data_IF_580114029440
#
_entry.id   IF_580114029440
#
_cell.length_a   1.000
_cell.length_b   1.000
_cell.length_c   1.000
_cell.angle_alpha   90.00
_cell.angle_beta   90.00
_cell.angle_gamma   90.00
#
_symmetry.space_group_name_H-M   'P 1'
#
loop_
_entity.id
_entity.type
_entity.pdbx_description
1 polymer ?
#
# COMPACT_ATOMS: atom_id res chain seq x y z
N UNK A 1 -26.93 18.02 -25.20
CA UNK A 1 -26.40 18.73 -26.22
C UNK A 1 -24.64 18.01 -26.46
N UNK A 2 -24.85 17.87 -27.23
CA UNK A 2 -23.60 16.66 -27.88
C UNK A 2 -22.45 17.94 -28.24
N UNK A 3 -21.13 17.24 -27.75
CA UNK A 3 -19.75 17.78 -27.91
C UNK A 3 -19.18 16.49 -27.98
N UNK A 4 -18.48 16.08 -29.80
CA UNK A 4 -18.13 14.90 -29.48
C UNK A 4 -16.30 15.60 -29.34
N UNK A 5 -16.01 15.70 -28.42
CA UNK A 5 -14.25 15.52 -28.84
C UNK A 5 -13.41 14.51 -29.72
N UNK A 6 -13.59 14.97 -30.86
CA UNK A 6 -12.40 14.48 -32.21
C UNK A 6 -10.66 14.11 -31.65
N UNK A 7 -10.18 12.89 -31.63
CA UNK A 7 -8.63 12.64 -30.84
C UNK A 7 -7.89 13.19 -31.99
N UNK A 8 -7.54 14.44 -31.50
CA UNK A 8 -6.24 15.26 -32.06
C UNK A 8 -5.16 13.94 -31.73
N UNK A 9 -4.51 13.90 -32.84
CA UNK A 9 -2.95 13.39 -33.14
C UNK A 9 -2.09 12.34 -32.33
N UNK A 10 -1.82 11.60 -32.60
CA UNK A 10 -1.26 10.04 -31.75
C UNK A 10 0.60 11.14 -32.32
N UNK A 11 1.36 11.85 -31.23
CA UNK A 11 2.54 11.75 -31.36
C UNK A 11 3.10 12.10 -29.72
N UNK A 12 4.22 11.09 -29.88
CA UNK A 12 5.35 10.76 -29.10
C UNK A 12 5.13 10.50 -28.06
N UNK A 13 5.43 8.29 -28.26
CA UNK A 13 5.65 7.95 -26.75
C UNK A 13 6.60 8.79 -25.52
N UNK A 14 6.05 8.20 -24.46
CA UNK A 14 7.06 8.13 -23.39
C UNK A 14 7.82 7.25 -22.95
N UNK A 15 9.06 7.55 -22.99
CA UNK A 15 9.63 6.33 -22.90
C UNK A 15 9.77 6.04 -21.01
N UNK A 16 9.48 5.13 -20.96
CA UNK A 16 9.35 3.96 -19.56
C UNK A 16 10.95 3.87 -19.36
N UNK A 17 11.06 4.88 -18.47
CA UNK A 17 12.92 4.29 -17.79
C UNK A 17 12.43 3.46 -17.11
N UNK A 18 13.12 2.50 -17.33
CA UNK A 18 12.84 1.05 -16.40
C UNK A 18 13.85 1.33 -15.50
N UNK A 19 14.06 1.24 -14.07
CA UNK A 19 14.97 1.57 -13.81
C UNK A 19 14.63 0.25 -12.55
N UNK A 20 15.41 -0.59 -12.84
CA UNK A 20 15.31 -1.88 -11.69
C UNK A 20 16.09 -1.29 -10.25
N UNK A 21 14.86 -1.29 -9.59
CA UNK A 21 15.02 -0.92 -8.15
C UNK A 21 15.93 -2.38 -7.36
N UNK A 22 16.75 -2.70 -6.99
CA UNK A 22 16.63 -3.83 -6.15
C UNK A 22 16.61 -3.58 -4.75
N UNK A 23 15.36 -4.68 -4.01
CA UNK A 23 15.02 -4.32 -2.93
C UNK A 23 16.37 -3.99 -1.70
N UNK A 24 17.31 -4.01 -1.86
CA UNK A 24 18.57 -3.90 -0.53
C UNK A 24 19.71 -2.50 -1.59
N UNK A 25 19.40 -1.77 -2.73
CA UNK A 25 20.03 -0.35 -2.89
C UNK A 25 19.55 0.90 -2.49
N UNK A 26 20.42 1.09 -1.25
CA UNK A 26 20.37 2.14 -0.65
C UNK A 26 20.97 3.44 -1.48
N UNK A 27 20.37 3.68 -2.72
CA UNK A 27 20.37 4.55 -3.60
C UNK A 27 19.79 5.95 -3.03
N UNK A 28 20.21 6.84 -2.34
CA UNK A 28 19.55 8.10 -2.06
C UNK A 28 18.89 8.61 -3.42
N UNK A 29 17.55 9.21 -3.44
CA UNK A 29 16.79 9.87 -4.42
C UNK A 29 16.40 10.95 -3.82
N UNK A 30 17.08 11.86 -3.01
CA UNK A 30 16.72 12.99 -2.53
C UNK A 30 15.80 14.13 -3.72
N UNK A 31 15.16 13.69 -3.91
CA UNK A 31 14.27 15.29 -4.70
C UNK A 31 13.96 15.95 -3.18
N UNK A 32 14.99 17.32 -3.08
CA UNK A 32 14.43 18.65 -2.69
C UNK A 32 13.54 19.34 -3.95
N UNK A 33 11.98 19.11 -3.05
CA UNK A 33 11.46 20.51 -3.72
C UNK A 33 10.55 20.96 -2.21
N UNK A 34 10.90 22.17 -1.60
CA UNK A 34 10.40 23.03 -0.37
C UNK A 34 9.18 23.05 -0.55
N UNK A 35 7.94 22.87 0.30
CA UNK A 35 7.18 23.07 0.07
C UNK A 35 7.07 23.82 1.57
N UNK A 36 7.25 25.10 1.93
CA UNK A 36 6.96 25.63 2.62
C UNK A 36 5.18 26.03 3.04
N UNK A 37 5.33 25.55 4.60
CA UNK A 37 3.96 25.88 5.01
C UNK A 37 3.88 25.36 6.40
N UNK A 38 3.35 26.93 7.28
CA UNK A 38 3.63 26.87 8.82
C UNK A 38 2.67 25.93 9.91
N UNK A 39 3.44 25.38 10.57
CA UNK A 39 2.05 24.51 10.99
C UNK A 39 1.68 25.39 12.29
N UNK A 40 0.53 25.34 12.97
CA UNK A 40 0.17 26.47 14.10
C UNK A 40 0.47 25.62 15.16
N UNK A 41 1.10 26.87 16.10
CA UNK A 41 1.58 26.19 17.76
C UNK A 41 0.05 25.88 18.42
N UNK A 42 0.31 24.70 19.18
CA UNK A 42 -0.50 24.61 20.59
C UNK A 42 -0.94 22.97 20.86
N UNK A 43 -0.06 22.34 21.54
CA UNK A 43 -0.34 21.68 22.64
C UNK A 43 0.77 20.82 23.22
N UNK A 44 1.01 21.51 24.67
CA UNK A 44 1.96 20.68 25.15
C UNK A 44 0.68 19.87 26.14
N UNK A 45 2.07 18.61 27.14
CA UNK A 45 1.42 18.02 28.21
C UNK A 45 1.17 16.48 27.42
N UNK A 46 1.67 15.77 27.97
CA UNK A 46 2.41 15.08 29.55
C UNK A 46 3.37 14.21 29.44
N UNK A 47 4.61 13.74 30.15
CA UNK A 47 4.64 13.11 31.10
C UNK A 47 4.94 11.21 30.72
N UNK A 48 6.13 11.09 30.02
CA UNK A 48 7.20 10.00 30.79
C UNK A 48 6.95 9.06 31.35
N UNK A 49 7.84 8.19 31.40
CA UNK A 49 9.20 7.64 30.88
C UNK A 49 9.96 6.64 30.82
N UNK A 50 11.25 6.23 30.47
CA UNK A 50 11.99 5.06 30.76
C UNK A 50 13.27 4.99 29.65
N UNK A 51 14.06 5.68 29.30
CA UNK A 51 14.76 5.26 28.56
C UNK A 51 16.68 5.46 29.71
N UNK A 52 17.37 4.34 30.05
CA UNK A 52 18.25 4.27 30.87
C UNK A 52 19.47 5.36 30.88
N UNK A 53 19.66 5.89 32.13
CA UNK A 53 20.06 7.04 32.28
C UNK A 53 21.67 7.64 32.24
N UNK A 54 22.20 6.39 31.46
CA UNK A 54 23.90 5.88 31.71
C UNK A 54 24.32 6.32 30.27
N UNK A 55 24.02 7.15 29.12
CA UNK A 55 24.00 7.63 28.26
C UNK A 55 24.56 9.44 28.88
N UNK A 56 23.77 10.07 29.37
CA UNK A 56 23.82 11.06 29.97
C UNK A 56 25.34 11.35 30.86
N UNK A 57 25.91 10.73 31.61
CA UNK A 57 26.47 10.72 32.02
C UNK A 57 28.28 10.84 31.53
N UNK A 58 28.53 10.22 30.42
CA UNK A 58 29.59 10.09 29.70
C UNK A 58 29.97 11.34 28.85
N UNK A 59 28.82 12.07 28.25
CA UNK A 59 28.79 12.89 27.72
C UNK A 59 28.93 14.23 28.43
N UNK A 60 28.28 14.07 29.38
CA UNK A 60 28.63 15.74 30.60
C UNK A 60 30.10 16.34 31.14
N UNK A 61 30.76 14.91 30.85
CA UNK A 61 32.40 15.24 31.81
C UNK A 61 33.56 15.19 31.17
N UNK A 62 33.00 16.26 29.54
CA UNK A 62 34.11 16.99 28.95
C UNK A 62 34.36 18.09 28.79
N UNK A 63 35.53 18.87 29.43
CA UNK A 63 35.79 20.26 29.71
C UNK A 63 35.67 21.24 28.38
N UNK A 64 34.44 21.50 28.42
CA UNK A 64 34.80 22.86 26.56
C UNK A 64 34.81 24.23 28.07
N UNK A 65 35.64 24.84 27.99
CA UNK A 65 35.71 26.07 28.65
C UNK A 65 35.02 27.23 26.99
N UNK A 66 33.91 27.89 27.52
CA UNK A 66 34.03 29.08 26.62
C UNK A 66 35.18 30.23 26.44
N UNK A 67 35.78 30.37 25.99
CA UNK A 67 36.45 31.42 25.37
C UNK A 67 35.89 32.40 23.68
N UNK A 68 35.21 33.19 23.99
CA UNK A 68 35.04 34.62 23.72
C UNK A 68 36.58 34.99 23.74
N UNK A 69 37.44 35.55 22.22
CA UNK A 69 38.01 36.38 21.78
C UNK A 69 39.05 36.07 20.75
N UNK A 70 38.63 37.24 19.99
CA UNK A 70 39.63 37.49 19.05
C UNK A 70 41.47 37.08 19.01
N UNK A 71 41.63 35.67 18.91
CA UNK A 71 43.34 35.83 17.96
C UNK A 71 43.57 34.26 17.32
N UNK A 72 43.91 35.29 15.85
CA UNK A 72 44.89 34.26 15.52
C UNK A 72 45.63 33.14 16.01
N UNK A 73 45.52 31.65 16.51
CA UNK A 73 46.71 31.03 16.63
C UNK A 73 46.37 29.63 16.63
N UNK A 74 46.98 28.93 15.55
CA UNK A 74 46.76 27.35 15.44
C UNK A 74 47.07 26.18 16.75
N UNK A 75 46.08 25.62 17.15
CA UNK A 75 46.34 24.65 18.03
C UNK A 75 46.36 23.27 17.85
N UNK A 76 47.43 22.65 17.47
CA UNK A 76 47.42 21.08 17.07
C UNK A 76 46.98 20.39 18.13
N UNK A 77 45.73 19.76 18.51
CA UNK A 77 45.27 18.50 19.60
C UNK A 77 45.94 17.47 19.07
N UNK A 78 47.15 17.00 19.58
CA UNK A 78 47.46 15.85 19.68
C UNK A 78 46.43 14.93 20.68
N UNK A 79 45.35 14.02 20.42
CA UNK A 79 45.01 13.11 20.77
C UNK A 79 46.33 11.93 21.11
N UNK A 80 46.17 11.45 21.99
CA UNK A 80 47.19 10.20 22.62
C UNK A 80 46.43 8.69 21.78
N UNK A 81 47.43 7.93 21.71
CA UNK A 81 46.53 6.94 21.06
C UNK A 81 45.50 5.90 22.35
N UNK A 82 45.86 6.19 23.57
CA UNK A 82 45.09 5.42 24.47
C UNK A 82 44.12 6.25 24.59
N UNK A 83 43.54 7.36 24.51
CA UNK A 83 42.21 8.28 24.04
C UNK A 83 41.42 7.36 22.65
N UNK A 84 42.15 7.27 21.47
CA UNK A 84 41.41 6.60 20.61
C UNK A 84 40.98 5.53 20.57
N UNK A 85 42.34 4.17 21.72
CA UNK A 85 41.60 3.02 21.81
C UNK A 85 40.09 2.97 23.00
N UNK A 86 40.37 4.02 24.05
CA UNK A 86 39.26 4.23 24.51
C UNK A 86 37.87 4.70 23.96
N UNK A 87 37.63 5.34 23.02
CA UNK A 87 36.39 5.46 21.68
C UNK A 87 36.91 4.72 21.33
N UNK A 88 37.20 3.93 20.29
CA UNK A 88 37.08 2.59 19.95
C UNK A 88 36.17 1.71 20.27
N UNK A 89 36.54 1.78 21.45
CA UNK A 89 36.62 0.16 22.65
C UNK A 89 34.83 0.84 23.36
N UNK A 90 34.94 1.89 23.54
CA UNK A 90 33.26 2.47 23.79
C UNK A 90 32.05 2.40 22.04
N UNK A 91 32.68 2.75 21.28
CA UNK A 91 31.99 2.78 20.39
C UNK A 91 31.72 1.17 19.71
N UNK A 92 32.36 -0.13 19.93
CA UNK A 92 32.29 -1.01 19.62
C UNK A 92 31.36 -1.69 20.58
N UNK A 93 31.14 -1.32 21.69
CA UNK A 93 30.31 -1.51 22.71
C UNK A 93 28.73 -1.52 23.06
N UNK A 94 28.67 -0.07 21.81
CA UNK A 94 27.39 0.23 21.38
C UNK A 94 26.84 -0.02 20.02
N UNK A 95 27.93 -0.54 19.35
CA UNK A 95 27.48 -1.61 17.97
C UNK A 95 26.79 -2.50 18.58
N UNK A 96 27.42 -3.45 19.81
CA UNK A 96 27.44 -4.72 19.81
C UNK A 96 25.73 -4.98 20.68
N UNK A 97 26.10 -3.87 21.32
CA UNK A 97 24.69 -3.25 22.09
C UNK A 97 23.48 -3.14 21.77
N UNK A 98 23.49 -2.51 20.41
CA UNK A 98 22.58 -2.39 19.15
C UNK A 98 22.27 -3.36 18.56
N UNK A 99 22.93 -4.25 18.21
CA UNK A 99 23.09 -5.32 17.23
C UNK A 99 22.09 -6.45 18.20
N UNK A 100 22.69 -6.73 19.54
CA UNK A 100 21.76 -7.56 20.43
C UNK A 100 20.64 -7.16 20.09
N UNK A 101 20.24 -5.88 20.86
CA UNK A 101 18.48 -5.44 21.04
C UNK A 101 18.45 -5.41 19.79
N UNK A 102 18.54 -5.32 18.37
CA UNK A 102 17.88 -5.62 17.18
C UNK A 102 17.54 -7.11 17.32
N UNK A 103 18.57 -7.93 17.28
CA UNK A 103 18.69 -9.57 17.19
C UNK A 103 17.56 -10.14 18.40
N UNK A 104 17.47 -9.03 19.43
CA UNK A 104 16.00 -9.49 20.53
C UNK A 104 14.91 -9.20 20.25
N UNK A 105 14.76 -8.14 19.70
CA UNK A 105 13.49 -7.91 18.92
C UNK A 105 12.84 -8.75 17.68
N UNK A 106 14.33 -9.10 16.64
CA UNK A 106 13.29 -10.31 15.69
C UNK A 106 13.27 -11.17 16.04
N UNK A 107 14.06 -11.74 17.34
CA UNK A 107 13.60 -12.82 17.70
C UNK A 107 12.61 -12.91 19.09
N UNK A 108 11.95 -12.07 19.76
CA UNK A 108 10.53 -11.89 20.10
C UNK A 108 9.79 -11.92 19.12
N UNK A 109 10.03 -10.78 17.92
CA UNK A 109 8.75 -10.70 16.53
C UNK A 109 8.29 -12.51 16.32
N UNK A 110 9.45 -12.89 16.26
CA UNK A 110 9.73 -14.20 15.84
C UNK A 110 9.02 -15.30 16.60
N UNK A 111 9.32 -15.17 17.59
CA UNK A 111 8.55 -16.01 18.96
C UNK A 111 7.62 -15.80 19.20
N UNK A 112 6.86 -14.35 18.90
CA UNK A 112 5.02 -14.53 19.07
C UNK A 112 4.43 -14.29 17.66
N UNK A 113 5.24 -14.99 16.69
CA UNK A 113 4.43 -15.02 15.28
C UNK A 113 4.25 -16.82 15.49
N UNK A 114 5.32 -17.58 15.92
CA UNK A 114 5.31 -19.25 16.11
C UNK A 114 4.76 -19.52 17.38
N UNK A 115 4.63 -18.70 18.51
CA UNK A 115 3.99 -19.40 19.65
C UNK A 115 2.56 -19.22 19.69
N UNK A 116 1.71 -18.84 18.55
CA UNK A 116 0.19 -18.77 18.63
C UNK A 116 -0.10 -19.75 17.44
N UNK A 117 1.19 -20.91 17.19
CA UNK A 117 0.83 -21.86 16.17
C UNK A 117 0.70 -23.11 16.93
N UNK A 118 1.51 -22.77 17.77
CA UNK A 118 1.42 -24.31 18.67
C UNK A 118 0.81 -24.90 20.07
N UNK A 119 0.08 -23.58 20.53
CA UNK A 119 -0.65 -23.42 22.18
C UNK A 119 -1.77 -23.92 21.73
N UNK A 120 -2.46 -25.39 22.42
CA UNK A 120 -4.22 -25.22 22.23
C UNK A 120 -3.81 -24.80 23.55
N UNK A 121 -4.57 -23.75 23.19
CA UNK A 121 -5.68 -22.94 24.35
C UNK A 121 -6.91 -22.79 24.24
N UNK A 122 -7.60 -22.84 24.57
CA UNK A 122 -9.21 -22.48 24.30
C UNK A 122 -9.58 -20.62 24.24
N UNK A 123 -8.35 -19.80 23.61
CA UNK A 123 -8.42 -18.36 23.76
C UNK A 123 -8.01 -18.03 22.25
N UNK A 124 -7.70 -18.44 21.19
CA UNK A 124 -7.95 -18.45 20.26
C UNK A 124 -9.07 -17.63 19.56
N UNK A 125 -8.77 -16.28 18.46
CA UNK A 125 -9.74 -15.79 18.36
C UNK A 125 -10.51 -16.35 17.15
N UNK A 126 -11.58 -16.48 17.07
CA UNK A 126 -12.57 -16.78 15.89
C UNK A 126 -12.14 -16.14 14.79
N UNK A 127 -11.41 -16.46 13.95
CA UNK A 127 -10.95 -15.98 12.79
C UNK A 127 -12.08 -16.06 11.55
N UNK A 128 -12.40 -15.12 11.56
CA UNK A 128 -13.75 -14.73 9.94
C UNK A 128 -13.42 -15.75 8.68
N UNK A 129 -14.22 -16.22 8.36
CA UNK A 129 -13.79 -17.07 7.25
C UNK A 129 -13.41 -16.16 6.05
N UNK A 130 -12.56 -16.83 5.17
CA UNK A 130 -12.20 -15.84 3.84
C UNK A 130 -13.62 -15.65 3.14
N UNK A 131 -13.56 -14.52 2.77
CA UNK A 131 -14.55 -14.38 1.18
C UNK A 131 -14.47 -15.82 0.21
N UNK A 132 -15.38 -16.31 0.14
CA UNK A 132 -15.78 -17.83 -0.33
C UNK A 132 -16.09 -16.51 -2.04
N UNK A 133 -15.94 -17.57 -3.06
CA UNK A 133 -16.37 -16.20 -4.34
C UNK A 133 -17.44 -16.77 -4.60
N UNK A 134 -18.29 -17.47 -3.74
CA UNK A 134 -19.87 -17.36 -3.65
C UNK A 134 -20.41 -15.99 -3.22
N UNK A 135 -19.80 -15.59 -1.89
CA UNK A 135 -19.86 -14.30 -1.79
C UNK A 135 -19.59 -13.16 -2.20
N UNK A 136 -18.14 -13.10 -2.86
CA UNK A 136 -17.59 -12.64 -3.78
C UNK A 136 -18.79 -12.76 -5.24
N UNK A 137 -18.64 -12.95 -5.84
CA UNK A 137 -19.94 -13.13 -6.85
C UNK A 137 -21.15 -13.03 -6.74
N UNK A 138 -21.63 -13.03 -5.36
CA UNK A 138 -23.42 -12.79 -5.18
C UNK A 138 -24.04 -12.14 -6.24
N UNK A 139 -23.75 -10.97 -6.71
CA UNK A 139 -24.77 -10.01 -7.85
C UNK A 139 -23.63 -10.32 -8.81
N UNK A 140 -22.93 -11.35 -9.53
CA UNK A 140 -22.89 -11.71 -10.86
C UNK A 140 -23.25 -12.54 -11.23
N UNK A 141 -24.11 -12.36 -12.42
CA UNK A 141 -24.72 -13.49 -13.11
C UNK A 141 -23.76 -14.53 -13.64
N UNK A 142 -23.96 -15.83 -13.44
CA UNK A 142 -23.55 -16.93 -13.61
C UNK A 142 -22.59 -17.18 -15.25
N UNK A 143 -23.42 -16.68 -16.19
CA UNK A 143 -23.34 -16.28 -17.46
C UNK A 143 -22.09 -15.50 -17.70
N UNK A 144 -22.21 -13.73 -16.83
CA UNK A 144 -20.98 -13.00 -16.96
C UNK A 144 -19.44 -13.83 -16.18
N UNK A 145 -19.69 -14.41 -15.15
CA UNK A 145 -18.87 -15.18 -14.48
C UNK A 145 -17.82 -16.26 -15.86
N UNK A 146 -18.72 -16.86 -16.36
CA UNK A 146 -18.47 -18.56 -17.26
C UNK A 146 -17.88 -17.43 -18.09
N UNK A 147 -18.71 -16.01 -18.87
CA UNK A 147 -17.50 -15.36 -20.06
C UNK A 147 -16.41 -15.15 -19.62
N UNK A 148 -16.46 -14.17 -18.45
CA UNK A 148 -15.06 -14.19 -17.74
C UNK A 148 -14.08 -14.98 -17.68
N UNK A 149 -14.15 -16.13 -17.32
CA UNK A 149 -13.21 -17.07 -17.27
C UNK A 149 -12.53 -17.54 -18.24
N UNK A 150 -13.49 -17.30 -19.58
CA UNK A 150 -13.18 -18.10 -20.71
C UNK A 150 -12.16 -17.09 -21.73
N UNK A 151 -12.05 -15.61 -21.07
CA UNK A 151 -11.44 -14.88 -21.96
C UNK A 151 -9.61 -14.45 -21.15
N UNK A 152 -8.90 -14.47 -21.85
CA UNK A 152 -7.27 -13.96 -21.98
C UNK A 152 -7.43 -13.14 -21.48
N UNK A 153 -7.72 -12.14 -20.78
CA UNK A 153 -7.01 -10.61 -20.35
C UNK A 153 -6.01 -10.56 -20.32
N UNK A 154 -5.46 -9.59 -20.12
CA UNK A 154 -3.91 -9.31 -20.02
C UNK A 154 -3.90 -8.72 -18.79
N UNK A 155 -4.89 -8.07 -17.99
CA UNK A 155 -5.04 -7.72 -16.74
C UNK A 155 -6.42 -7.29 -16.09
N UNK A 156 -6.78 -7.92 -15.02
CA UNK A 156 -7.65 -7.47 -13.80
C UNK A 156 -7.24 -6.30 -13.14
N UNK A 157 -8.25 -5.26 -13.07
CA UNK A 157 -7.95 -4.26 -12.26
C UNK A 157 -8.87 -3.99 -10.64
N UNK A 158 -9.09 -4.52 -9.55
CA UNK A 158 -9.92 -3.88 -8.77
C UNK A 158 -10.16 -2.66 -8.43
N UNK A 159 -10.95 -2.29 -8.16
CA UNK A 159 -11.44 -0.84 -7.57
C UNK A 159 -11.77 -0.88 -6.27
N UNK A 160 -10.99 -1.25 -4.93
CA UNK A 160 -11.39 -1.46 -3.63
C UNK A 160 -12.43 0.41 -2.92
N UNK A 161 -13.87 0.11 -2.87
CA UNK A 161 -14.69 1.28 -2.94
C UNK A 161 -15.72 1.02 -1.99
N UNK A 162 -16.21 1.82 -1.34
CA UNK A 162 -17.07 2.07 0.10
C UNK A 162 -18.45 2.15 -1.18
N UNK A 163 -18.93 1.67 -0.31
CA UNK A 163 -20.88 1.85 -0.56
C UNK A 163 -21.71 3.26 0.31
N UNK A 164 -21.28 4.09 0.00
CA UNK A 164 -21.99 5.40 -0.10
C UNK A 164 -22.27 6.35 -1.34
N UNK A 165 -23.12 7.22 -1.61
CA UNK A 165 -23.67 7.53 -2.91
C UNK A 165 -22.57 8.70 -3.49
N UNK A 166 -21.33 9.02 -2.65
CA UNK A 166 -19.96 9.99 -2.78
C UNK A 166 -19.84 9.06 -4.00
N UNK A 167 -19.85 7.83 -3.48
CA UNK A 167 -18.68 7.30 -3.81
C UNK A 167 -19.10 6.21 -5.54
N UNK A 168 -20.30 6.10 -5.31
CA UNK A 168 -21.12 5.25 -6.23
C UNK A 168 -20.94 6.13 -7.43
N UNK A 169 -21.15 7.67 -7.11
CA UNK A 169 -20.70 8.52 -8.26
C UNK A 169 -19.40 8.45 -8.76
N UNK A 170 -18.30 8.38 -7.83
CA UNK A 170 -17.12 8.50 -8.21
C UNK A 170 -17.08 7.03 -9.46
N UNK A 171 -17.74 5.73 -9.53
CA UNK A 171 -17.83 4.50 -9.93
C UNK A 171 -18.11 4.89 -11.20
N UNK A 172 -19.24 5.61 -11.18
CA UNK A 172 -20.16 6.27 -12.47
C UNK A 172 -19.25 7.23 -13.36
N UNK A 173 -18.44 7.79 -12.85
CA UNK A 173 -17.71 8.46 -13.42
C UNK A 173 -16.86 8.01 -14.19
N UNK A 174 -16.16 6.96 -13.39
CA UNK A 174 -15.00 6.10 -14.20
C UNK A 174 -15.99 5.06 -15.45
N UNK A 175 -17.00 4.64 -15.08
CA UNK A 175 -17.30 3.85 -15.90
C UNK A 175 -18.12 5.17 -17.27
N UNK A 176 -18.14 5.97 -16.88
CA UNK A 176 -18.42 7.05 -18.07
C UNK A 176 -17.55 7.41 -19.00
N UNK A 177 -16.43 7.64 -18.63
CA UNK A 177 -14.74 8.42 -18.87
C UNK A 177 -13.97 6.62 -19.00
N UNK A 178 -12.89 6.70 -18.20
CA UNK A 178 -11.60 6.05 -19.15
C UNK A 178 -12.10 4.62 -19.39
N UNK A 179 -13.30 4.38 -18.54
CA UNK A 179 -13.71 2.81 -18.52
C UNK A 179 -14.39 2.85 -20.18
N UNK A 180 -14.95 3.88 -20.79
CA UNK A 180 -15.28 3.73 -22.63
C UNK A 180 -14.11 3.32 -23.37
N UNK A 181 -12.79 3.56 -22.32
CA UNK A 181 -11.88 3.30 -24.05
C UNK A 181 -11.72 2.01 -24.84
N UNK A 182 -10.90 1.84 -25.54
CA UNK A 182 -10.98 0.91 -25.97
C UNK A 182 -9.83 -0.55 -25.23
N UNK A 183 -10.29 -1.65 -25.60
CA UNK A 183 -9.40 -2.52 -24.43
C UNK A 183 -9.93 -2.67 -23.11
N UNK A 184 -10.98 -1.88 -22.67
CA UNK A 184 -11.67 -2.08 -21.14
C UNK A 184 -12.69 -3.09 -21.30
N UNK A 185 -12.73 -4.50 -21.12
CA UNK A 185 -14.37 -5.26 -20.74
C UNK A 185 -15.21 -4.77 -20.21
N UNK A 186 -15.95 -4.32 -20.50
CA UNK A 186 -17.02 -3.94 -19.70
C UNK A 186 -18.55 -4.38 -20.21
N UNK A 187 -19.60 -4.53 -19.15
CA UNK A 187 -20.73 -4.76 -19.82
C UNK A 187 -21.61 -4.53 -21.01
N UNK A 188 -21.18 -3.01 -21.34
CA UNK A 188 -21.54 -3.04 -23.06
C UNK A 188 -21.17 -3.27 -23.78
N UNK A 189 -19.73 -3.86 -23.40
CA UNK A 189 -19.13 -4.70 -25.04
C UNK A 189 -19.15 -6.40 -24.56
N UNK A 190 -19.99 -6.80 -23.97
CA UNK A 190 -20.22 -8.18 -23.35
C UNK A 190 -18.85 -8.71 -22.83
N UNK A 191 -18.26 -7.77 -22.11
CA UNK A 191 -16.88 -8.28 -21.56
C UNK A 191 -15.69 -8.31 -22.01
N UNK A 192 -15.64 -8.05 -23.54
CA UNK A 192 -14.63 -8.34 -24.46
C UNK A 192 -13.52 -6.70 -24.38
N UNK A 193 -12.53 -7.03 -24.25
CA UNK A 193 -11.26 -6.08 -23.85
C UNK A 193 -10.17 -7.24 -23.31
N UNK A 194 -8.46 -6.66 -23.56
CA UNK A 194 -7.33 -7.12 -22.94
C UNK A 194 -7.43 -6.54 -21.11
N UNK A 195 -8.34 -5.42 -20.54
CA UNK A 195 -8.38 -4.94 -19.18
C UNK A 195 -9.96 -5.22 -18.44
N UNK A 196 -9.75 -6.38 -17.51
CA UNK A 196 -11.26 -6.05 -17.12
C UNK A 196 -11.44 -4.92 -15.88
N UNK A 197 -12.14 -4.68 -15.66
CA UNK A 197 -12.25 -3.74 -14.10
C UNK A 197 -13.47 -3.88 -13.45
N UNK A 198 -12.52 -4.56 -11.98
CA UNK A 198 -14.23 -4.77 -11.34
C UNK A 198 -14.12 -4.15 -9.95
N UNK A 199 -14.95 -3.82 -9.26
CA UNK A 199 -15.31 -2.80 -8.07
C UNK A 199 -15.41 -3.36 -6.94
N UNK A 200 -14.72 -3.16 -6.29
CA UNK A 200 -14.32 -4.89 -4.49
C UNK A 200 -15.22 -4.05 -3.33
N UNK A 201 -16.46 -4.24 -2.69
CA UNK A 201 -17.41 -3.21 -1.83
C UNK A 201 -17.09 -4.28 -0.52
N UNK A 202 -17.08 -4.01 0.53
CA UNK A 202 -17.45 -4.82 1.95
C UNK A 202 -18.86 -3.70 2.52
N UNK A 203 -19.48 -4.41 3.42
CA UNK A 203 -20.72 -3.73 4.12
C UNK A 203 -20.22 -2.40 5.10
N UNK A 204 -21.02 -1.09 4.25
CA UNK A 204 -20.68 0.07 5.19
C UNK A 204 -21.19 0.55 6.49
N UNK A 205 -21.17 0.91 7.64
CA UNK A 205 -21.13 0.82 8.88
C UNK A 205 -22.80 2.03 8.89
N UNK A 206 -22.54 2.90 7.80
CA UNK A 206 -23.65 3.58 7.87
C UNK A 206 -25.28 2.65 7.22
N UNK A 207 -25.02 1.78 6.89
CA UNK A 207 -26.51 0.66 6.19
C UNK A 207 -26.58 -0.33 7.18
N UNK A 208 -26.15 -0.02 8.29
CA UNK A 208 -25.90 -1.52 9.46
C UNK A 208 -25.57 -2.43 9.27
N UNK A 209 -24.21 -2.35 8.23
CA UNK A 209 -23.50 -3.77 8.08
C UNK A 209 -23.96 -4.47 6.93
N UNK A 210 -25.04 -4.05 6.44
CA UNK A 210 -25.12 -4.47 4.89
C UNK A 210 -25.21 -3.64 3.53
N UNK A 211 -25.63 -4.11 2.72
CA UNK A 211 -25.33 -3.72 1.05
C UNK A 211 -26.63 -2.98 1.36
N UNK A 212 -26.44 -1.35 0.68
CA UNK A 212 -27.26 -0.56 0.17
C UNK A 212 -28.24 -0.87 -0.77
N UNK A 213 -29.30 -0.69 -0.91
CA UNK A 213 -30.48 -1.09 -2.27
C UNK A 213 -30.04 -0.14 -3.01
N UNK A 214 -29.53 1.00 -3.29
CA UNK A 214 -28.62 1.61 -4.46
C UNK A 214 -27.37 0.91 -5.68
N UNK A 215 -26.48 0.06 -4.13
CA UNK A 215 -25.22 -0.59 -4.02
C UNK A 215 -26.28 -2.09 -5.31
N UNK A 216 -26.95 -2.72 -4.82
CA UNK A 216 -28.16 -3.66 -5.59
C UNK A 216 -28.43 -3.37 -6.78
N UNK A 217 -29.07 -2.58 -6.88
CA UNK A 217 -29.17 -1.22 -8.07
C UNK A 217 -28.03 -1.56 -9.14
N UNK A 218 -26.77 -0.92 -8.63
CA UNK A 218 -25.87 -1.28 -9.52
C UNK A 218 -25.13 -1.87 -9.66
N UNK A 219 -25.19 -2.64 -8.88
CA UNK A 219 -24.49 -4.32 -9.13
C UNK A 219 -25.12 -5.09 -10.38
N UNK A 220 -26.90 -5.40 -9.95
CA UNK A 220 -27.58 -5.28 -11.16
C UNK A 220 -27.18 -4.82 -12.42
N UNK A 221 -27.35 -3.19 -12.67
CA UNK A 221 -27.13 -2.66 -13.62
C UNK A 221 -25.56 -3.04 -14.31
N UNK A 222 -24.60 -3.10 -13.54
CA UNK A 222 -23.20 -3.17 -14.45
C UNK A 222 -22.57 -4.13 -14.08
N UNK A 223 -23.33 -5.00 -13.31
CA UNK A 223 -22.41 -6.65 -12.91
C UNK A 223 -21.15 -6.58 -13.11
N UNK A 224 -20.23 -5.63 -12.48
CA UNK A 224 -18.81 -5.33 -12.26
C UNK A 224 -18.73 -5.57 -10.77
N UNK A 225 -19.46 -5.50 -10.01
CA UNK A 225 -19.49 -5.02 -8.01
C UNK A 225 -19.06 -6.43 -7.74
N UNK A 226 -18.05 -7.04 -7.18
CA UNK A 226 -17.67 -7.76 -6.55
C UNK A 226 -17.80 -7.25 -4.83
N UNK A 227 -18.23 -8.30 -4.19
CA UNK A 227 -18.41 -8.29 -2.54
C UNK A 227 -17.84 -8.92 -1.50
N UNK A 228 -17.67 -8.95 -0.60
CA UNK A 228 -16.86 -9.05 0.22
C UNK A 228 -16.82 -9.76 1.74
N UNK A 229 -16.60 -10.81 2.47
CA UNK A 229 -17.48 -10.95 3.43
C UNK A 229 -16.98 -10.16 5.05
N UNK A 230 -16.27 -8.68 4.74
CA UNK A 230 -15.87 -8.40 5.95
C UNK A 230 -17.04 -7.05 5.88
N UNK A 231 -16.84 -6.42 7.08
CA UNK A 231 -16.94 -5.09 7.26
C UNK A 231 -16.37 -3.66 7.31
N UNK A 232 -16.75 -2.96 6.59
CA UNK A 232 -16.05 -1.81 6.65
C UNK A 232 -15.49 -1.20 7.47
N UNK A 233 -14.10 -0.39 7.53
CA UNK A 233 -13.75 0.12 9.10
C UNK A 233 -14.41 1.46 9.54
N UNK A 234 -14.76 1.65 10.20
CA UNK A 234 -15.22 3.37 10.68
C UNK A 234 -14.78 4.26 10.42
N UNK A 235 -14.69 5.36 9.67
CA UNK A 235 -14.29 7.01 9.49
C UNK A 235 -14.04 7.23 11.33
N UNK A 236 -13.02 8.27 11.58
CA UNK A 236 -12.84 8.11 12.69
C UNK A 236 -12.33 9.61 12.84
N UNK A 237 -12.31 10.13 11.31
CA UNK A 237 -11.97 11.60 11.20
C UNK A 237 -12.37 12.35 10.32
N UNK A 238 -12.09 14.07 10.24
CA UNK A 238 -12.50 14.31 9.41
C UNK A 238 -12.31 14.57 8.17
N UNK A 239 -11.69 13.53 7.26
CA UNK A 239 -11.14 14.06 6.17
C UNK A 239 -12.44 13.55 5.06
N UNK A 240 -12.56 14.43 4.21
CA UNK A 240 -13.69 14.52 3.26
C UNK A 240 -13.14 13.40 1.85
N UNK A 241 -14.51 13.27 1.08
CA UNK A 241 -13.67 12.16 -0.18
C UNK A 241 -13.43 13.84 -1.23
N UNK A 242 -12.13 13.41 -1.45
CA UNK A 242 -10.98 14.17 -2.70
C UNK A 242 -10.00 14.74 -1.17
N UNK A 243 -10.43 15.37 -0.13
CA UNK A 243 -9.59 15.50 1.20
C UNK A 243 -8.07 14.81 0.91
N UNK A 244 -7.10 16.00 1.64
CA UNK A 244 -6.08 15.08 2.13
C UNK A 244 -5.90 14.66 3.24
N UNK A 245 -5.49 13.22 3.69
CA UNK A 245 -5.21 13.20 5.04
C UNK A 245 -5.31 11.43 5.30
N UNK A 246 -5.67 11.19 7.01
CA UNK A 246 -5.67 9.60 7.09
C UNK A 246 -7.39 9.16 7.79
N UNK A 247 -8.16 8.18 7.16
CA UNK A 247 -9.34 7.91 7.34
C UNK A 247 -10.32 7.73 8.69
N UNK A 248 -8.75 7.26 9.41
CA UNK A 248 -8.70 6.72 11.18
C UNK A 248 -8.75 5.09 10.98
N UNK A 249 -7.87 4.48 11.61
CA UNK A 249 -7.25 3.61 11.91
C UNK A 249 -7.80 1.96 11.23
N UNK A 250 -9.33 2.40 11.86
CA UNK A 250 -10.16 0.94 11.43
C UNK A 250 -10.41 0.80 9.92
N UNK A 251 -10.81 1.95 9.42
CA UNK A 251 -11.28 2.72 7.66
C UNK A 251 -10.24 2.01 7.26
N UNK A 252 -8.64 2.58 7.35
CA UNK A 252 -7.19 2.27 7.00
C UNK A 252 -6.54 0.56 7.09
N UNK A 253 -7.35 0.34 8.07
CA UNK A 253 -7.38 -1.57 7.89
C UNK A 253 -8.08 -2.31 7.00
N UNK A 254 -9.17 -1.89 7.27
CA UNK A 254 -10.27 -2.32 6.34
C UNK A 254 -10.19 -2.10 4.71
N UNK A 255 -9.56 -1.13 4.61
CA UNK A 255 -8.73 -0.61 2.65
C UNK A 255 -7.82 -2.05 2.55
N UNK A 256 -6.65 -2.27 4.03
CA UNK A 256 -6.24 -3.16 3.50
C UNK A 256 -6.49 -4.58 3.16
N UNK A 257 -7.31 -4.62 4.33
CA UNK A 257 -8.07 -6.36 4.01
C UNK A 257 -9.05 -6.31 2.77
N UNK A 258 -9.76 -5.25 2.40
CA UNK A 258 -10.26 -5.66 0.75
C UNK A 258 -8.89 -6.08 -0.26
N UNK A 259 -8.00 -4.93 -0.40
CA UNK A 259 -6.55 -4.99 -1.40
C UNK A 259 -6.20 -6.54 -1.18
N UNK A 260 -6.25 -6.51 0.02
CA UNK A 260 -5.59 -8.15 0.11
C UNK A 260 -7.25 -9.25 -0.53
N UNK A 261 -7.94 -9.28 -0.06
CA UNK A 261 -8.92 -9.91 -0.63
C UNK A 261 -9.39 -9.82 -2.13
N UNK A 262 -9.34 -8.87 -2.52
CA UNK A 262 -9.08 -8.43 -4.24
C UNK A 262 -7.83 -9.37 -4.87
N UNK A 263 -6.56 -9.52 -4.51
CA UNK A 263 -5.47 -10.32 -5.52
C UNK A 263 -5.89 -11.76 -4.80
N UNK A 264 -6.66 -11.96 -3.21
CA UNK A 264 -6.75 -13.29 -3.00
C UNK A 264 -7.76 -13.98 -4.21
N UNK A 265 -8.77 -13.16 -4.29
CA UNK A 265 -10.01 -13.60 -5.24
C UNK A 265 -9.49 -13.84 -6.50
N UNK A 266 -8.66 -12.77 -7.05
CA UNK A 266 -8.28 -12.53 -8.75
C UNK A 266 -7.60 -13.32 -8.98
N UNK A 267 -6.61 -13.95 -8.10
CA UNK A 267 -5.66 -15.28 -7.92
C UNK A 267 -6.51 -16.74 -8.22
N UNK A 268 -8.10 -16.63 -7.35
CA UNK A 268 -8.40 -17.58 -7.72
C UNK A 268 -9.09 -17.56 -8.85
N UNK A 269 -10.10 -16.85 -9.28
CA UNK A 269 -10.83 -16.51 -10.55
C UNK A 269 -10.23 -16.39 -11.56
N UNK A 270 -9.02 -15.87 -11.92
CA UNK A 270 -8.52 -15.93 -13.12
C UNK A 270 -6.94 -16.23 -13.25
N UNK A 271 -6.61 -17.29 -13.47
CA UNK A 271 -5.54 -18.28 -13.12
C UNK A 271 -4.63 -18.51 -14.60
N UNK A 272 -5.01 -17.42 -15.48
CA UNK A 272 -4.16 -17.22 -16.84
C UNK A 272 -3.91 -15.71 -16.77
N UNK A 273 -4.28 -14.79 -16.06
CA UNK A 273 -4.18 -13.50 -16.33
C UNK A 273 -2.43 -13.34 -15.69
N UNK A 274 -1.85 -12.38 -16.16
CA UNK A 274 -0.23 -12.36 -16.19
C UNK A 274 -0.06 -11.17 -15.11
N UNK A 275 -1.32 -10.27 -14.98
CA UNK A 275 -1.58 -8.81 -14.06
C UNK A 275 -2.23 -8.79 -13.53
N UNK A 276 -2.23 -8.47 -12.11
CA UNK A 276 -3.19 -7.79 -11.29
C UNK A 276 -3.19 -6.47 -10.80
N UNK A 277 -4.00 -6.33 -10.66
CA UNK A 277 -4.25 -4.39 -10.21
C UNK A 277 -4.78 -4.05 -9.69
N UNK A 278 -4.09 -2.71 -8.72
CA UNK A 278 -5.38 -2.45 -7.81
C UNK A 278 -5.19 -0.79 -7.94
N UNK A 279 -6.63 -0.30 -8.27
CA UNK A 279 -6.45 1.07 -8.20
C UNK A 279 -7.79 1.83 -7.31
N UNK A 280 -7.22 2.92 -7.12
CA UNK A 280 -8.97 3.76 -6.27
C UNK A 280 -9.87 4.34 -7.28
N UNK A 281 -11.17 4.83 -6.71
CA UNK A 281 -11.99 5.23 -7.26
C UNK A 281 -11.94 6.56 -7.54
N UNK A 282 -10.79 7.66 -6.98
CA UNK A 282 -10.57 8.85 -7.76
C UNK A 282 -9.61 8.79 -9.02
N UNK A 283 -9.09 7.28 -9.56
CA UNK A 283 -8.44 7.65 -10.56
C UNK A 283 -8.70 7.85 -11.71
N UNK A 284 -8.20 8.08 -12.59
CA UNK A 284 -8.51 8.20 -14.26
C UNK A 284 -7.70 7.72 -14.66
N UNK A 285 -7.81 6.19 -15.44
CA UNK A 285 -6.30 5.85 -16.31
C UNK A 285 -6.77 5.83 -17.62
N UNK A 286 -5.57 6.74 -18.18
CA UNK A 286 -5.40 6.62 -19.81
C UNK A 286 -4.95 5.03 -19.95
N UNK A 287 -5.72 4.78 -20.36
CA UNK A 287 -5.58 2.94 -20.67
C UNK A 287 -5.35 2.82 -22.05
N UNK A 288 -5.41 3.22 -22.99
CA UNK A 288 -4.71 3.13 -24.14
C UNK A 288 -3.07 2.67 -23.80
N UNK A 289 -2.64 3.83 -22.99
CA UNK A 289 -0.90 4.19 -23.23
C UNK A 289 -0.98 2.83 -21.44
N UNK A 290 -1.40 2.53 -20.75
CA UNK A 290 -1.45 1.60 -19.62
C UNK A 290 -1.40 0.77 -20.52
N UNK A 291 -2.23 -0.06 -21.32
CA UNK A 291 -1.97 -1.50 -22.36
C UNK A 291 -1.07 -1.55 -22.94
N UNK A 292 -0.60 -0.32 -23.71
CA UNK A 292 1.02 -0.40 -24.42
C UNK A 292 1.92 -0.76 -23.44
N UNK A 293 2.03 -0.21 -22.00
CA UNK A 293 3.32 -0.22 -21.20
C UNK A 293 2.96 -1.57 -20.73
N UNK A 294 1.89 -2.23 -20.32
CA UNK A 294 1.72 -3.75 -19.87
C UNK A 294 2.55 -4.44 -20.88
N UNK A 295 2.05 -4.35 -21.80
CA UNK A 295 2.43 -5.27 -23.28
C UNK A 295 3.67 -5.49 -23.14
N UNK A 296 4.93 -4.41 -22.67
CA UNK A 296 6.23 -4.33 -22.83
C UNK A 296 6.95 -4.97 -21.33
N UNK A 297 6.35 -4.82 -20.52
CA UNK A 297 6.39 -4.86 -19.43
C UNK A 297 6.88 -6.70 -19.25
N UNK A 298 7.79 -7.15 -18.05
CA UNK A 298 7.50 -8.57 -17.94
C UNK A 298 6.79 -9.04 -17.26
N UNK A 299 6.49 -10.32 -18.03
CA UNK A 299 4.97 -10.94 -17.16
C UNK A 299 5.52 -11.59 -16.03
N UNK A 300 6.78 -11.96 -15.30
CA UNK A 300 6.98 -12.23 -14.15
C UNK A 300 7.69 -10.86 -13.33
N UNK A 301 7.73 -11.15 -11.81
CA UNK A 301 8.22 -10.22 -11.33
C UNK A 301 8.73 -8.91 -11.31
N UNK A 302 6.93 -8.15 -11.65
CA UNK A 302 6.53 -6.68 -11.74
C UNK A 302 6.16 -6.60 -10.76
N UNK A 303 6.60 -5.32 -10.19
CA UNK A 303 5.66 -4.24 -9.34
C UNK A 303 5.77 -2.88 -9.66
N UNK A 304 4.88 -2.72 -10.47
CA UNK A 304 4.84 -1.52 -11.14
C UNK A 304 3.86 -0.37 -11.08
N UNK A 305 4.52 1.03 -10.97
CA UNK A 305 3.50 2.07 -10.57
C UNK A 305 4.54 3.68 -10.15
N UNK A 306 3.78 4.26 -8.99
CA UNK A 306 4.94 5.38 -8.75
C UNK A 306 5.17 4.54 -7.38
N UNK A 307 7.14 4.42 -7.63
CA UNK A 307 7.48 4.02 -6.39
C UNK A 307 7.98 4.76 -5.28
N UNK A 308 7.76 4.23 -4.22
CA UNK A 308 8.29 5.08 -3.27
C UNK A 308 9.04 4.27 -2.07
N UNK A 309 9.26 4.91 -1.21
CA UNK A 309 10.54 4.47 -0.10
C UNK A 309 9.73 5.02 1.47
N UNK A 310 9.35 4.25 2.28
CA UNK A 310 9.09 4.10 4.16
C UNK A 310 10.07 3.62 5.25
N UNK A 311 10.60 4.91 5.75
CA UNK A 311 10.90 4.12 6.90
C UNK A 311 12.95 4.40 7.14
N UNK A 312 13.41 5.51 7.99
CA UNK A 312 14.54 5.99 7.88
C UNK A 312 15.82 4.29 8.05
N UNK A 313 15.18 3.57 9.33
CA UNK A 313 16.27 2.15 9.64
C UNK A 313 16.06 0.71 8.36
N UNK A 314 14.98 1.15 8.42
CA UNK A 314 14.59 -0.16 7.71
C UNK A 314 13.68 0.16 6.50
N UNK A 315 14.16 1.11 5.48
CA UNK A 315 13.26 1.08 3.97
C UNK A 315 12.75 0.06 3.18
N UNK A 316 11.09 0.48 3.68
CA UNK A 316 10.46 -0.41 2.65
C UNK A 316 9.86 0.25 1.40
N UNK A 317 10.05 -0.17 0.15
CA UNK A 317 10.19 0.10 -0.90
C UNK A 317 8.51 -0.67 -1.30
N UNK A 318 7.72 0.25 -2.32
CA UNK A 318 6.43 0.30 -2.15
C UNK A 318 5.75 1.42 -3.20
N UNK A 319 4.98 0.43 -4.17
CA UNK A 319 4.21 1.06 -4.83
C UNK A 319 2.75 2.32 -4.63
N UNK A 320 2.98 3.37 -4.74
CA UNK A 320 1.60 4.14 -3.96
C UNK A 320 0.49 3.45 -4.46
N UNK A 321 -0.17 3.58 -3.54
CA UNK A 321 -1.83 3.22 -3.32
C UNK A 321 -2.97 3.38 -4.07
N UNK A 322 -2.76 4.91 -4.95
CA UNK A 322 -3.65 5.64 -5.81
C UNK A 322 -3.70 4.53 -6.94
N UNK A 323 -2.26 3.66 -7.60
CA UNK A 323 -2.76 2.54 -8.88
C UNK A 323 -1.15 1.75 -8.58
N UNK A 324 -1.76 0.46 -8.37
CA UNK A 324 -0.39 -0.54 -8.48
C UNK A 324 -0.77 -1.58 -9.29
N UNK A 325 0.30 -2.30 -10.00
CA UNK A 325 0.12 -3.46 -10.73
C UNK A 325 1.14 -4.59 -10.33
N UNK A 326 0.62 -5.52 -10.29
CA UNK A 326 1.46 -6.88 -9.70
C UNK A 326 1.63 -7.87 -10.95
N UNK A 327 2.50 -8.43 -11.01
CA UNK A 327 2.60 -9.54 -12.16
C UNK A 327 2.68 -10.71 -11.16
N UNK A 328 1.25 -11.80 -12.20
CA UNK A 328 0.83 -12.66 -11.33
C UNK A 328 1.33 -13.74 -10.00
N UNK A 329 3.13 -13.82 -10.39
CA UNK A 329 3.87 -14.20 -9.10
C UNK A 329 4.45 -13.49 -8.10
N UNK A 330 4.34 -12.18 -8.22
CA UNK A 330 4.16 -11.52 -7.27
C UNK A 330 2.93 -11.03 -6.28
N UNK A 331 1.50 -11.20 -7.01
CA UNK A 331 0.43 -11.40 -6.31
C UNK A 331 0.63 -12.58 -5.29
N UNK A 332 0.67 -13.82 -6.28
CA UNK A 332 0.65 -14.98 -5.58
C UNK A 332 1.60 -15.31 -4.03
N UNK A 333 2.91 -14.67 -4.06
CA UNK A 333 3.98 -14.08 -2.97
C UNK A 333 2.97 -13.21 -1.71
N UNK A 334 2.56 -11.80 -1.95
CA UNK A 334 1.90 -11.31 -1.49
C UNK A 334 0.62 -11.63 -0.63
N UNK A 335 -0.61 -12.95 -1.38
CA UNK A 335 -1.09 -13.23 -0.94
C UNK A 335 -0.91 -14.62 -0.08
N UNK A 336 0.12 -15.21 -0.21
CA UNK A 336 0.89 -16.28 0.37
C UNK A 336 1.80 -16.17 1.69
N UNK A 337 1.55 -15.24 2.10
CA UNK A 337 2.16 -14.37 3.08
C UNK A 337 1.60 -14.81 4.45
N UNK A 338 2.07 -15.68 5.12
CA UNK A 338 0.94 -16.55 6.42
C UNK A 338 0.44 -15.35 7.68
N UNK A 339 1.54 -14.63 8.09
CA UNK A 339 1.25 -13.79 8.94
C UNK A 339 0.18 -12.87 8.61
N UNK A 340 0.38 -12.25 7.55
CA UNK A 340 -1.30 -11.14 6.43
C UNK A 340 -2.52 -12.39 6.36
N UNK A 341 -2.29 -13.54 6.25
CA UNK A 341 -3.58 -14.37 5.59
C UNK A 341 -4.35 -13.72 7.06
N UNK A 342 -3.77 -14.23 8.23
CA UNK A 342 -4.00 -14.24 9.86
C UNK A 342 -4.58 -13.23 10.28
N UNK A 343 -4.17 -11.89 10.43
CA UNK A 343 -4.64 -10.63 10.21
C UNK A 343 -5.58 -10.47 9.30
N UNK A 344 -5.39 -10.27 8.26
CA UNK A 344 -7.17 -10.05 7.51
C UNK A 344 -8.56 -10.48 7.65
N UNK A 345 -8.36 -11.72 8.60
CA UNK A 345 -9.37 -12.39 9.15
C UNK A 345 -9.67 -12.53 10.73
N UNK A 346 -8.86 -11.72 11.53
CA UNK A 346 -8.68 -11.38 12.54
C UNK A 346 -9.57 -10.42 12.86
N UNK A 347 -10.67 -10.54 13.83
CA UNK A 347 -11.23 -9.14 13.82
C UNK A 347 -10.42 -7.88 14.67
N UNK A 348 -10.78 -6.59 14.35
CA UNK A 348 -10.46 -5.61 14.97
C UNK A 348 -11.07 -5.32 15.73
N UNK A 349 -9.67 -4.53 17.27
CA UNK A 349 -9.67 -4.32 17.99
C UNK A 349 -9.00 -3.20 18.58
N UNK A 350 -9.05 -2.24 19.29
CA UNK A 350 -8.20 -1.58 19.84
C UNK A 350 -7.04 -2.17 20.73
N UNK A 351 -7.08 -3.11 21.09
CA UNK A 351 -6.16 -3.78 21.90
C UNK A 351 -5.31 -4.62 20.65
N UNK A 352 -6.20 -4.70 19.77
CA UNK A 352 -5.25 -5.51 18.70
C UNK A 352 -4.34 -4.91 17.63
N UNK A 353 -4.62 -3.42 17.75
CA UNK A 353 -4.15 -2.60 16.24
C UNK A 353 -2.50 -2.92 16.52
N UNK A 354 -1.66 -2.99 17.44
CA UNK A 354 -0.14 -2.75 17.11
C UNK A 354 0.20 -4.43 16.08
N UNK A 355 -0.99 -5.45 16.36
CA UNK A 355 -0.74 -6.18 15.58
C UNK A 355 -0.93 -6.64 14.01
N UNK A 356 -1.69 -5.62 13.79
CA UNK A 356 -2.36 -4.83 12.37
C UNK A 356 -1.02 -3.79 12.05
N UNK A 357 -0.67 -3.00 12.94
CA UNK A 357 0.18 -2.09 12.45
C UNK A 357 1.48 -3.01 12.03
N UNK A 358 2.18 -3.61 12.67
CA UNK A 358 3.36 -4.51 12.26
C UNK A 358 3.51 -4.80 10.91
N UNK A 359 2.45 -5.16 9.96
CA UNK A 359 2.65 -5.41 8.62
C UNK A 359 2.23 -3.92 7.92
N UNK A 360 1.94 -2.95 8.38
CA UNK A 360 1.59 -1.66 7.83
C UNK A 360 0.00 -1.59 7.81
N UNK A 361 -0.80 -2.31 8.14
CA UNK A 361 -2.26 -2.79 7.56
C UNK A 361 -2.84 -1.12 7.37
N UNK A 362 -2.49 -0.28 7.99
CA UNK A 362 -2.49 1.11 7.94
C UNK A 362 -2.76 1.62 7.33
N UNK A 363 -1.91 1.37 5.91
CA UNK A 363 -1.59 2.08 5.22
C UNK A 363 -1.53 0.84 3.72
N UNK A 364 -2.59 0.47 3.14
CA UNK A 364 -2.13 -0.57 2.39
C UNK A 364 -1.67 -0.69 0.84
N UNK A 365 -0.92 0.51 0.55
CA UNK A 365 0.13 0.33 -0.29
C UNK A 365 1.61 -0.13 0.07
N UNK A 366 2.06 0.61 1.86
CA UNK A 366 2.93 0.12 2.53
C UNK A 366 2.74 -1.51 3.09
N UNK A 367 1.61 -1.37 3.59
CA UNK A 367 1.16 -3.41 3.57
C UNK A 367 1.63 -4.41 2.20
N UNK A 368 1.47 -3.69 1.41
CA UNK A 368 1.82 -5.11 0.05
C UNK A 368 3.44 -4.70 -0.35
N UNK A 369 4.41 -3.73 -0.21
CA UNK A 369 6.16 -4.02 0.22
C UNK A 369 6.16 -4.02 1.24
N UNK A 370 5.47 -3.59 2.49
CA UNK A 370 6.35 -4.20 3.84
C UNK A 370 6.21 -6.30 3.30
N UNK A 371 5.21 -6.71 2.91
CA UNK A 371 4.98 -8.28 2.87
C UNK A 371 5.80 -8.52 2.16
N UNK A 372 6.04 -8.22 0.64
CA UNK A 372 7.07 -8.66 -0.31
C UNK A 372 8.53 -8.59 0.59
N UNK A 373 8.49 -7.41 1.33
CA UNK A 373 9.89 -7.54 1.72
C UNK A 373 10.52 -8.10 2.75
N UNK A 374 9.55 -8.39 4.19
CA UNK A 374 9.37 -9.71 4.96
C UNK A 374 9.28 -10.87 4.11
N UNK A 375 8.70 -11.59 3.26
CA UNK A 375 8.89 -12.77 2.36
C UNK A 375 10.29 -12.71 1.80
N UNK A 376 11.29 -12.01 1.72
CA UNK A 376 12.05 -11.34 1.33
C UNK A 376 12.66 -12.10 -0.55
N UNK A 377 11.64 -11.41 -0.97
CA UNK A 377 11.35 -11.75 -2.16
C UNK A 377 12.21 -11.22 -3.39
N UNK A 378 13.13 -11.44 -3.29
CA UNK A 378 14.65 -10.68 -3.88
C UNK A 378 13.92 -10.82 -5.44
N UNK A 379 13.23 -11.46 -5.99
CA UNK A 379 13.36 -11.58 -7.12
C UNK A 379 12.26 -10.41 -7.78
N UNK A 380 11.53 -9.89 -6.95
CA UNK A 380 10.66 -8.59 -7.22
C UNK A 380 11.53 -7.16 -7.95
N UNK A 381 10.78 -6.59 -8.89
CA UNK A 381 11.46 -5.67 -10.10
C UNK A 381 10.76 -4.74 -10.28
N UNK A 382 10.64 -3.30 -9.32
CA UNK A 382 9.86 -2.36 -9.39
C UNK A 382 10.31 -1.88 -10.67
N UNK A 383 8.87 -1.30 -11.56
CA UNK A 383 8.70 -0.41 -12.55
C UNK A 383 8.20 1.09 -11.86
N UNK A 384 9.31 1.81 -12.10
CA UNK A 384 8.72 3.16 -12.01
C UNK A 384 8.27 4.10 -12.87
N UNK A 385 6.77 4.56 -12.45
CA UNK A 385 6.30 5.44 -12.99
C UNK A 385 6.97 6.83 -12.54
N UNK A 386 7.68 7.73 -12.98
CA UNK A 386 8.07 8.92 -12.50
C UNK A 386 6.95 10.10 -12.73
N UNK A 387 6.91 10.89 -11.59
CA UNK A 387 5.23 11.70 -10.91
C UNK A 387 5.54 12.79 -12.30
N UNK A 388 6.51 12.94 -13.11
CA UNK A 388 6.75 14.01 -14.08
C UNK A 388 5.55 13.84 -14.83
N UNK A 389 4.95 14.63 -15.21
CA UNK A 389 3.39 14.64 -16.38
C UNK A 389 2.32 13.67 -16.42
N UNK A 390 1.38 13.54 -16.07
CA UNK A 390 0.10 13.12 -16.15
C UNK A 390 0.12 11.95 -17.06
N UNK A 391 0.92 10.92 -16.60
CA UNK A 391 0.61 9.92 -17.57
C UNK A 391 0.45 8.70 -17.15
N UNK A 392 -1.17 8.05 -17.60
CA UNK A 392 -2.15 7.03 -16.75
C UNK A 392 -2.66 7.49 -15.70
N UNK A 393 -2.20 8.38 -14.81
CA UNK A 393 -3.62 8.49 -13.27
C UNK A 393 -3.39 10.01 -13.37
N UNK A 394 -4.72 10.34 -13.56
CA UNK A 394 -5.05 12.08 -13.36
C UNK A 394 -6.37 11.61 -11.72
N UNK A 395 -6.16 12.60 -10.97
CA UNK A 395 -7.24 12.74 -9.70
C UNK A 395 -8.05 13.04 -10.29
N UNK A 396 -9.43 12.55 -10.05
CA UNK A 396 -10.43 13.13 -10.99
C UNK A 396 -11.23 14.36 -9.59
N UNK A 397 -10.39 14.69 -8.95
CA UNK A 397 -11.02 15.91 -8.32
C UNK A 397 -11.14 17.40 -8.95
N UNK A 398 -11.39 17.49 -10.57
CA UNK A 398 -11.48 18.40 -10.86
C UNK A 398 -12.91 18.20 -12.31
N UNK A 399 -13.55 17.39 -11.50
CA UNK A 399 -14.84 17.43 -12.85
C UNK A 399 -15.56 17.78 -12.12
#
# INVERSE_FOLDING_TARGET
MSALMKPQNAARCPIIVITRAPLNSGNHYNTKEPVNRPLPKTLLFATTPTIPLIIRTVLLNLPISPFSLFHKDAIRMQFSDKWMTSVAGVWFLLVLFAVSRIQEIETNVGAYLEDDFTANSSQQPQLLPRTTDGEALRYVPRDVVDAWKKRDFLIVLGIPTVDLEARQRRRHLQRSTCWRFPGVATRANSFTGAMLVLYVLARHPSHGYNYSAALLEEAAQWHDVLTTSIDEGRVTTNKTVAGSGFWGREAEIGMSRKTYFWFDFALRLFPTVPYIAKGDDDIFLRVPQYLADLRTLPRHKTYWGVFYQKGDLFPVGFILGFAMTLARDVAEKFVLYKPLQRLVRLPYSKEREPEFLSLNMDHEDVMVGRVLHEMRYKDVCFFCLYVCKRICFNDLHVL
#
